data_IF_109182622949
#
_entry.id   IF_109182622949
#
_cell.length_a   1.000
_cell.length_b   1.000
_cell.length_c   1.000
_cell.angle_alpha   90.00
_cell.angle_beta   90.00
_cell.angle_gamma   90.00
#
_symmetry.space_group_name_H-M   'P 1'
#
loop_
_entity.id
_entity.type
_entity.pdbx_description
1 polymer ?
#
# COMPACT_ATOMS: atom_id res chain seq x y z
N UNK A 1 17.16 -9.57 9.61
CA UNK A 1 16.61 -8.84 8.32
C UNK A 1 16.37 -10.38 7.61
N UNK A 2 15.16 -10.73 7.35
CA UNK A 2 15.12 -12.03 5.98
C UNK A 2 14.86 -10.46 5.17
N UNK A 3 15.24 -11.02 3.89
CA UNK A 3 15.13 -10.44 2.32
C UNK A 3 14.91 -10.93 1.88
N UNK A 4 14.28 -11.94 1.80
CA UNK A 4 13.78 -13.27 0.92
C UNK A 4 12.33 -12.68 0.35
N UNK A 5 12.77 -12.55 -1.86
CA UNK A 5 11.60 -12.42 -2.03
C UNK A 5 10.65 -13.94 -1.86
N UNK A 6 9.07 -12.96 -1.63
CA UNK A 6 7.96 -13.98 -1.50
C UNK A 6 7.78 -14.70 -2.41
N UNK A 7 7.27 -13.61 -3.79
CA UNK A 7 7.02 -14.61 -5.11
C UNK A 7 8.12 -14.50 -6.09
N UNK A 8 8.11 -15.27 -7.05
CA UNK A 8 9.02 -14.64 -8.40
C UNK A 8 8.53 -13.74 -9.26
N UNK A 9 7.35 -13.04 -9.17
CA UNK A 9 7.16 -12.13 -10.33
C UNK A 9 7.29 -10.60 -9.69
N UNK A 10 6.84 -9.91 -10.47
CA UNK A 10 6.98 -8.33 -10.17
C UNK A 10 5.72 -8.20 -9.26
N UNK A 11 5.63 -7.30 -7.91
CA UNK A 11 4.30 -7.12 -7.33
C UNK A 11 4.53 -5.49 -6.66
N UNK A 12 4.38 -4.52 -7.39
CA UNK A 12 4.52 -3.63 -7.06
C UNK A 12 3.08 -3.03 -6.44
N UNK A 13 3.11 -2.24 -5.42
CA UNK A 13 2.16 -1.76 -4.57
C UNK A 13 1.19 -2.94 -3.73
N UNK A 14 2.25 -3.77 -3.48
CA UNK A 14 2.41 -4.88 -2.24
C UNK A 14 1.11 -4.72 -1.00
N UNK A 15 -0.84 -5.30 -1.16
CA UNK A 15 -1.46 -4.96 -0.06
C UNK A 15 -1.52 -6.77 0.83
N UNK A 16 -1.20 -6.84 1.56
CA UNK A 16 -1.58 -7.93 2.22
C UNK A 16 -1.94 -8.11 3.34
N UNK A 17 -2.82 -9.41 3.73
CA UNK A 17 -4.12 -9.14 4.65
C UNK A 17 -4.44 -10.32 5.39
N UNK A 18 -4.17 -10.43 6.56
CA UNK A 18 -4.81 -12.37 7.01
C UNK A 18 -6.11 -12.28 7.44
N UNK A 19 -6.56 -13.39 7.04
CA UNK A 19 -8.03 -13.81 7.63
C UNK A 19 -8.48 -15.39 7.75
N UNK A 20 -8.74 -15.64 8.40
CA UNK A 20 -8.75 -17.34 9.01
C UNK A 20 -7.80 -18.06 8.76
N UNK A 21 -6.40 -17.55 9.31
CA UNK A 21 -5.39 -18.27 9.37
C UNK A 21 -5.00 -18.63 7.58
N UNK A 22 -5.42 -17.23 6.54
CA UNK A 22 -4.88 -17.36 5.44
C UNK A 22 -4.24 -16.06 5.02
N UNK A 23 -3.27 -15.74 4.23
CA UNK A 23 -2.45 -14.64 3.59
C UNK A 23 -3.51 -13.95 1.91
N UNK A 24 -3.78 -13.30 2.54
CA UNK A 24 -4.01 -12.70 1.16
C UNK A 24 -2.99 -11.66 0.44
N UNK A 25 -2.84 -11.47 -0.82
CA UNK A 25 -1.86 -10.41 -1.57
C UNK A 25 -2.30 -10.34 -2.72
N UNK A 26 -2.73 -8.85 -3.11
CA UNK A 26 -2.77 -7.91 -4.03
C UNK A 26 -1.54 -7.24 -4.21
N UNK A 27 -1.85 -6.34 -5.84
CA UNK A 27 -0.17 -6.28 -6.05
C UNK A 27 -0.77 -5.30 -7.15
N UNK A 28 -0.22 -4.28 -7.83
CA UNK A 28 -0.38 -3.70 -9.43
C UNK A 28 -0.18 -4.82 -10.67
N UNK A 29 -1.00 -4.97 -10.84
CA UNK A 29 -1.41 -5.91 -12.36
C UNK A 29 -1.37 -4.88 -13.77
N UNK A 30 -2.08 -3.78 -13.52
CA UNK A 30 -1.56 -2.74 -14.29
C UNK A 30 -2.90 -2.81 -15.11
N UNK A 31 -3.69 -3.97 -15.65
CA UNK A 31 -4.30 -4.35 -16.55
C UNK A 31 -5.67 -4.94 -15.52
N UNK A 32 -5.57 -5.52 -14.66
CA UNK A 32 -6.63 -6.49 -13.71
C UNK A 32 -6.40 -6.22 -12.55
N UNK A 33 -7.55 -6.53 -11.44
CA UNK A 33 -7.28 -7.29 -10.11
C UNK A 33 -7.34 -8.48 -10.02
N UNK A 34 -5.82 -9.32 -9.78
CA UNK A 34 -5.51 -10.21 -9.07
C UNK A 34 -5.86 -10.56 -7.23
N UNK A 35 -6.48 -11.55 -7.20
CA UNK A 35 -5.83 -11.50 -5.46
C UNK A 35 -5.35 -13.30 -5.43
N UNK A 36 -3.94 -13.53 -4.68
CA UNK A 36 -3.33 -14.51 -4.09
C UNK A 36 -3.48 -14.73 -3.17
N UNK A 37 -3.74 -16.01 -2.87
CA UNK A 37 -3.84 -16.97 -1.63
C UNK A 37 -2.99 -17.57 -1.31
N UNK A 38 -1.73 -17.88 -0.03
CA UNK A 38 -1.00 -18.71 0.91
C UNK A 38 -1.80 -18.74 2.03
N UNK A 39 -1.32 -20.23 2.78
CA UNK A 39 -1.35 -20.26 3.98
C UNK A 39 0.40 -19.63 4.93
N UNK A 40 1.60 -19.84 3.98
CA UNK A 40 2.66 -19.14 4.52
C UNK A 40 2.81 -17.67 4.01
N UNK A 41 2.91 -16.36 4.70
CA UNK A 41 3.58 -15.45 4.06
C UNK A 41 4.95 -14.88 3.50
N UNK A 42 5.27 -16.23 3.33
CA UNK A 42 6.79 -16.04 2.96
C UNK A 42 6.74 -16.73 1.72
N UNK A 43 5.75 -17.36 1.33
CA UNK A 43 5.66 -18.22 -0.18
C UNK A 43 4.25 -18.25 -0.70
N UNK A 44 4.85 -17.04 -2.41
CA UNK A 44 3.60 -16.83 -2.87
C UNK A 44 3.55 -17.56 -4.06
N UNK A 45 4.87 -18.45 -4.15
CA UNK A 45 5.15 -19.10 -5.11
C UNK A 45 4.45 -20.51 -5.92
N UNK A 46 3.50 -20.46 -4.66
CA UNK A 46 3.13 -21.90 -4.99
C UNK A 46 1.49 -21.67 -4.17
N UNK A 47 0.89 -20.46 -4.21
CA UNK A 47 -0.04 -19.89 -4.23
C UNK A 47 -1.45 -20.14 -5.09
N UNK A 48 -2.93 -19.74 -4.18
CA UNK A 48 -3.62 -19.95 -4.82
C UNK A 48 -4.36 -18.69 -5.76
N UNK A 49 -4.73 -18.31 -6.86
CA UNK A 49 -4.61 -16.99 -7.85
C UNK A 49 -6.50 -17.23 -8.11
N UNK A 50 -6.70 -15.90 -8.04
CA UNK A 50 -7.71 -16.01 -8.71
C UNK A 50 -7.83 -14.20 -9.71
N UNK A 51 -8.39 -13.67 -10.59
CA UNK A 51 -8.68 -12.59 -10.94
C UNK A 51 -9.96 -11.95 -10.29
N UNK A 52 -10.06 -11.44 -9.77
CA UNK A 52 -11.51 -10.53 -8.67
C UNK A 52 -12.13 -10.00 -10.11
N UNK A 53 -11.44 -9.13 -11.23
CA UNK A 53 -11.93 -8.15 -12.06
C UNK A 53 -10.96 -7.86 -12.89
N UNK A 54 -11.43 -7.90 -14.18
CA UNK A 54 -11.08 -7.22 -15.62
C UNK A 54 -11.62 -6.39 -16.12
N UNK A 55 -11.38 -5.28 -16.38
CA UNK A 55 -12.33 -4.08 -17.17
C UNK A 55 -12.70 -4.60 -18.49
N UNK A 56 -14.17 -4.78 -18.77
CA UNK A 56 -14.39 -4.91 -20.23
C UNK A 56 -13.22 -3.57 -20.97
N UNK A 57 -13.17 -3.88 -22.32
CA UNK A 57 -12.41 -3.12 -22.63
C UNK A 57 -13.09 -1.70 -23.26
N UNK A 58 -12.34 -0.86 -23.60
CA UNK A 58 -13.24 0.27 -24.09
C UNK A 58 -13.59 1.37 -23.17
N UNK A 59 -14.17 0.89 -21.78
CA UNK A 59 -14.75 1.80 -20.76
C UNK A 59 -14.74 2.77 -19.91
N UNK A 60 -15.21 3.08 -19.10
CA UNK A 60 -14.44 4.18 -18.41
C UNK A 60 -13.96 3.05 -17.07
N UNK A 61 -12.78 3.73 -16.07
CA UNK A 61 -11.59 2.77 -15.12
C UNK A 61 -11.01 1.28 -15.55
N UNK A 62 -10.60 1.96 -16.50
CA UNK A 62 -9.98 0.18 -17.54
C UNK A 62 -8.77 0.49 -18.36
N UNK A 63 -7.85 1.46 -17.74
CA UNK A 63 -6.56 1.76 -17.92
C UNK A 63 -6.04 2.05 -16.62
N UNK A 64 -4.53 1.63 -16.74
CA UNK A 64 -3.47 2.38 -15.21
C UNK A 64 -4.56 1.94 -13.97
N UNK A 65 -4.72 0.13 -13.74
CA UNK A 65 -5.60 -0.51 -13.01
C UNK A 65 -4.08 -0.52 -11.60
N UNK A 66 -4.19 0.62 -10.50
CA UNK A 66 -2.60 0.07 -9.47
C UNK A 66 -3.46 0.29 -8.11
N UNK A 67 -2.83 -0.19 -6.94
CA UNK A 67 -2.66 -0.43 -6.06
C UNK A 67 -3.56 -0.82 -5.48
N UNK A 68 -4.43 -2.42 -5.66
CA UNK A 68 -5.13 -2.49 -5.01
C UNK A 68 -5.19 -2.96 -3.75
N UNK A 69 -5.99 -2.94 -2.69
CA UNK A 69 -6.06 -2.87 -1.06
C UNK A 69 -7.21 -3.78 -1.01
N UNK A 70 -7.37 -5.12 -0.78
CA UNK A 70 -8.22 -5.93 -0.01
C UNK A 70 -8.61 -6.00 1.34
N UNK A 71 -10.00 -5.37 1.87
CA UNK A 71 -10.26 -4.90 2.65
C UNK A 71 -12.05 -5.94 3.23
N UNK A 72 -11.83 -6.28 4.74
CA UNK A 72 -12.94 -6.92 5.33
C UNK A 72 -13.30 -6.14 6.37
N UNK A 73 -14.62 -5.49 5.83
CA UNK A 73 -15.34 -4.26 6.17
C UNK A 73 -16.99 -4.94 6.73
N UNK A 74 -17.21 -5.61 8.20
CA UNK A 74 -18.63 -5.29 8.51
C UNK A 74 -19.06 -6.29 7.75
N UNK A 75 -18.06 -7.59 7.51
CA UNK A 75 -18.34 -8.72 6.87
C UNK A 75 -18.76 -9.03 5.76
N UNK A 76 -17.95 -7.63 4.90
CA UNK A 76 -18.04 -8.02 3.24
C UNK A 76 -16.82 -7.75 2.70
N UNK A 77 -16.16 -7.65 1.91
CA UNK A 77 -14.88 -7.85 0.85
C UNK A 77 -15.29 -7.05 0.38
N UNK A 78 -14.33 -5.94 0.09
CA UNK A 78 -14.13 -4.76 -0.40
C UNK A 78 -12.49 -4.85 -1.34
N UNK A 79 -12.35 -3.94 -2.72
CA UNK A 79 -11.07 -4.17 -3.22
C UNK A 79 -11.25 -2.59 -3.44
N UNK A 80 -10.51 -1.68 -2.78
CA UNK A 80 -9.89 -0.43 -2.67
C UNK A 80 -8.96 -0.29 -4.00
N UNK A 81 -9.05 0.59 -5.41
CA UNK A 81 -7.63 0.39 -6.38
C UNK A 81 -8.43 1.76 -6.78
N UNK A 82 -6.76 2.70 -7.75
CA UNK A 82 -7.23 3.19 -8.54
C UNK A 82 -7.69 2.75 -9.93
N UNK A 83 -8.02 3.69 -10.94
CA UNK A 83 -8.02 3.22 -12.37
C UNK A 83 -7.98 4.66 -12.85
N UNK A 84 -8.08 4.68 -14.28
CA UNK A 84 -8.28 5.68 -15.05
C UNK A 84 -9.21 5.88 -16.13
N UNK A 85 -9.78 6.87 -17.03
CA UNK A 85 -10.54 6.94 -18.09
C UNK A 85 -9.57 6.45 -19.29
N UNK A 86 -9.92 5.70 -19.95
CA UNK A 86 -9.12 5.36 -21.33
C UNK A 86 -9.69 6.88 -21.91
N UNK A 87 -8.66 7.38 -22.31
CA UNK A 87 -8.42 8.61 -23.68
C UNK A 87 -8.54 9.73 -22.56
N UNK A 88 -8.52 9.97 -21.23
CA UNK A 88 -8.09 10.95 -20.79
C UNK A 88 -7.34 11.46 -19.95
N UNK A 89 -6.03 10.53 -20.22
CA UNK A 89 -4.65 10.50 -19.28
C UNK A 89 -4.71 10.68 -17.94
N UNK A 90 -3.96 10.39 -17.08
CA UNK A 90 -3.25 10.26 -15.97
C UNK A 90 -4.18 10.97 -14.90
N UNK A 91 -4.54 12.23 -15.38
CA UNK A 91 -5.77 13.15 -14.58
C UNK A 91 -7.05 12.86 -14.25
N UNK A 92 -7.38 11.85 -14.78
CA UNK A 92 -8.49 10.95 -14.48
C UNK A 92 -8.61 10.36 -13.97
N UNK A 93 -7.54 9.76 -13.09
CA UNK A 93 -7.22 8.84 -12.01
C UNK A 93 -8.52 8.87 -11.09
N UNK A 94 -8.90 7.99 -10.67
CA UNK A 94 -9.98 7.78 -8.98
C UNK A 94 -9.75 6.50 -8.60
N UNK A 95 -10.06 7.02 -7.53
CA UNK A 95 -10.41 5.36 -6.53
C UNK A 95 -11.67 4.78 -6.90
N UNK A 96 -11.36 3.70 -6.74
CA UNK A 96 -12.74 2.67 -7.49
C UNK A 96 -12.56 1.33 -6.77
N UNK A 97 -13.78 1.25 -6.82
CA UNK A 97 -14.16 -0.27 -5.66
C UNK A 97 -14.51 -1.41 -6.38
N UNK A 98 -14.20 -2.65 -5.93
CA UNK A 98 -15.29 -3.91 -6.20
C UNK A 98 -15.95 -4.17 -4.78
N UNK A 99 -16.97 -4.66 -4.80
CA UNK A 99 -17.39 -5.70 -3.91
C UNK A 99 -17.58 -6.94 -4.34
N UNK A 100 -17.22 -8.12 -2.93
CA UNK A 100 -17.67 -9.50 -3.01
C UNK A 100 -19.36 -9.50 -2.66
N UNK A 101 -19.63 -10.51 -3.35
CA UNK A 101 -21.31 -10.99 -2.68
C UNK A 101 -21.05 -12.06 -1.80
N UNK A 102 -19.23 -12.70 -1.89
CA UNK A 102 -19.23 -13.67 -1.34
C UNK A 102 -18.10 -13.49 -0.06
N UNK A 103 -18.91 -14.70 0.92
CA UNK A 103 -17.71 -14.14 2.35
C UNK A 103 -15.98 -15.29 2.06
N UNK A 104 -15.83 -15.83 0.91
CA UNK A 104 -14.78 -16.44 0.10
C UNK A 104 -13.98 -15.08 -0.59
N UNK A 105 -12.94 -14.45 -0.41
CA UNK A 105 -12.82 -13.23 -1.70
C UNK A 105 -11.25 -14.11 -2.13
N UNK A 106 -11.91 -15.51 -2.62
CA UNK A 106 -11.48 -16.47 -3.87
C UNK A 106 -12.17 -16.23 -4.78
N UNK A 107 -13.44 -16.54 -4.71
CA UNK A 107 -14.85 -16.46 -5.51
C UNK A 107 -14.90 -16.02 -6.04
N UNK A 108 -14.32 -15.59 -7.69
CA UNK A 108 -14.09 -15.05 -8.83
C UNK A 108 -15.24 -14.41 -9.27
N UNK A 109 -16.51 -15.46 -8.86
CA UNK A 109 -18.01 -14.86 -9.68
C UNK A 109 -18.70 -14.07 -8.23
N UNK A 110 -18.21 -13.81 -7.26
CA UNK A 110 -18.64 -12.98 -6.31
C UNK A 110 -18.13 -11.83 -6.51
N UNK A 111 -17.45 -11.31 -7.02
CA UNK A 111 -16.69 -9.85 -7.34
C UNK A 111 -17.94 -8.79 -8.24
N UNK A 112 -18.00 -7.50 -8.03
CA UNK A 112 -18.77 -6.62 -8.61
C UNK A 112 -17.88 -5.40 -8.52
N UNK A 113 -17.26 -5.17 -9.52
CA UNK A 113 -16.81 -3.03 -10.02
C UNK A 113 -18.04 -2.36 -9.67
N UNK A 114 -18.17 -1.32 -8.58
CA UNK A 114 -18.92 -0.11 -7.92
C UNK A 114 -18.88 1.01 -8.88
N UNK A 115 -17.66 1.04 -9.45
CA UNK A 115 -16.93 2.50 -9.94
C UNK A 115 -16.64 3.76 -8.68
N UNK A 116 -16.53 4.54 -9.04
CA UNK A 116 -15.55 5.52 -8.29
C UNK A 116 -15.84 5.52 -6.83
N UNK A 117 -15.68 5.57 -5.74
CA UNK A 117 -15.61 6.35 -4.55
C UNK A 117 -16.74 7.37 -4.55
N UNK A 118 -18.13 7.01 -3.89
CA UNK A 118 -18.69 8.09 -4.31
C UNK A 118 -18.59 8.89 -3.21
N UNK A 119 -19.00 10.72 -3.55
CA UNK A 119 -18.59 12.00 -2.29
C UNK A 119 -17.13 12.37 -2.13
N UNK A 120 -16.39 11.72 -2.91
CA UNK A 120 -14.64 12.28 -3.10
C UNK A 120 -14.77 13.79 -4.27
N UNK A 121 -14.37 14.65 -3.39
CA UNK A 121 -14.45 15.73 -4.79
C UNK A 121 -13.87 15.41 -5.95
N UNK A 122 -14.21 15.95 -7.39
CA UNK A 122 -14.14 15.41 -8.44
C UNK A 122 -12.44 15.91 -8.78
N UNK A 123 -10.99 14.91 -8.19
CA UNK A 123 -9.69 15.61 -8.27
C UNK A 123 -9.16 14.41 -8.61
N UNK A 124 -7.71 14.40 -9.01
CA UNK A 124 -6.89 13.13 -9.27
C UNK A 124 -6.58 12.78 -7.79
N UNK A 125 -7.15 11.45 -7.52
CA UNK A 125 -6.66 10.73 -6.47
C UNK A 125 -6.32 8.88 -6.46
N UNK A 126 -5.55 8.70 -5.69
CA UNK A 126 -5.28 7.28 -5.92
C UNK A 126 -4.28 6.43 -4.47
N UNK A 127 -4.50 5.21 -4.09
CA UNK A 127 -3.38 4.75 -3.12
C UNK A 127 -4.38 5.10 -1.94
N UNK A 128 -6.08 4.64 -2.45
CA UNK A 128 -6.83 4.53 -1.33
C UNK A 128 -6.37 3.55 0.06
N UNK A 129 -6.28 3.64 1.30
CA UNK A 129 -6.64 2.75 2.12
C UNK A 129 -7.87 3.06 3.29
N UNK A 130 -8.02 2.27 3.59
CA UNK A 130 -9.43 2.00 4.59
C UNK A 130 -8.84 1.76 5.73
N UNK A 131 -9.65 2.88 6.96
CA UNK A 131 -9.78 2.28 8.25
C UNK A 131 -10.46 2.75 9.26
N UNK A 132 -10.53 1.92 10.43
CA UNK A 132 -11.72 2.54 11.63
C UNK A 132 -10.63 2.95 12.89
N UNK A 133 -11.11 4.35 12.92
CA UNK A 133 -10.42 5.15 14.13
C UNK A 133 -11.04 5.65 15.07
N UNK A 134 -11.46 4.75 16.29
CA UNK A 134 -12.73 5.55 17.38
C UNK A 134 -14.28 5.49 17.08
N UNK A 135 -14.29 4.43 16.11
CA UNK A 135 -15.45 3.85 15.59
C UNK A 135 -15.98 4.34 14.86
N UNK A 136 -14.87 5.11 13.64
CA UNK A 136 -15.48 5.84 12.47
C UNK A 136 -14.73 5.39 11.47
N UNK A 137 -15.11 5.04 10.23
CA UNK A 137 -14.59 4.58 8.88
C UNK A 137 -13.88 5.40 8.13
N UNK A 138 -12.83 5.70 7.78
CA UNK A 138 -11.89 6.93 7.19
C UNK A 138 -11.51 6.22 5.87
N UNK A 139 -11.34 7.04 4.99
CA UNK A 139 -10.10 6.77 3.65
C UNK A 139 -9.33 7.50 3.53
N UNK A 140 -7.99 7.27 3.59
CA UNK A 140 -7.05 8.17 2.81
C UNK A 140 -6.40 7.89 1.71
N UNK A 141 -6.07 8.64 1.11
CA UNK A 141 -5.56 8.63 0.12
C UNK A 141 -4.55 9.79 -0.57
N UNK A 142 -3.78 9.11 -1.51
CA UNK A 142 -2.90 10.02 -2.05
C UNK A 142 -3.58 11.01 -3.30
N UNK A 143 -3.43 12.48 -3.30
CA UNK A 143 -4.22 13.30 -4.09
C UNK A 143 -3.47 14.02 -4.75
N UNK A 144 -3.91 15.34 -6.16
CA UNK A 144 -3.50 16.89 -6.14
C UNK A 144 -4.30 17.17 -5.51
N UNK A 145 -3.69 18.42 -5.01
CA UNK A 145 -4.92 19.60 -4.17
C UNK A 145 -6.13 19.94 -5.32
N UNK A 146 -7.51 19.66 -4.22
CA UNK A 146 -8.34 19.87 -4.81
C UNK A 146 -8.41 21.41 -5.89
N UNK A 147 -8.31 21.31 -6.97
CA UNK A 147 -8.38 22.69 -7.90
C UNK A 147 -7.01 22.47 -8.61
N UNK A 148 -5.90 22.01 -8.24
CA UNK A 148 -4.74 21.59 -9.05
C UNK A 148 -4.80 20.58 -10.02
N UNK A 149 -3.95 20.57 -11.45
CA UNK A 149 -4.07 20.03 -12.57
C UNK A 149 -2.87 20.05 -12.98
N UNK A 150 -1.85 20.33 -12.27
CA UNK A 150 -0.02 20.45 -13.09
C UNK A 150 1.06 19.39 -13.10
N UNK A 151 0.43 18.18 -11.84
CA UNK A 151 0.90 17.12 -11.68
C UNK A 151 2.17 17.17 -11.27
N UNK A 152 2.36 18.32 -9.98
CA UNK A 152 3.70 18.84 -9.56
C UNK A 152 3.37 18.46 -7.78
N UNK A 153 2.03 18.73 -7.52
CA UNK A 153 2.09 18.33 -6.07
C UNK A 153 0.90 17.03 -5.90
N UNK A 154 1.24 16.09 -4.83
CA UNK A 154 0.90 14.93 -4.55
C UNK A 154 0.88 15.29 -2.86
N UNK A 155 -0.14 15.24 -2.17
CA UNK A 155 -0.49 14.91 -0.46
C UNK A 155 -1.19 13.90 -0.10
N UNK A 156 -1.23 13.68 0.74
CA UNK A 156 -2.31 12.90 1.89
C UNK A 156 -3.42 13.60 2.15
N UNK A 157 -4.39 12.78 1.93
CA UNK A 157 -5.63 13.90 2.29
C UNK A 157 -6.61 12.70 3.14
N UNK A 158 -7.57 12.50 4.12
CA UNK A 158 -8.06 11.85 5.13
C UNK A 158 -9.79 12.33 4.50
N UNK A 159 -10.57 11.45 4.67
CA UNK A 159 -12.33 11.76 4.24
C UNK A 159 -13.03 10.92 5.19
N UNK A 160 -14.43 10.97 6.30
CA UNK A 160 -14.73 9.70 6.95
C UNK A 160 -15.57 9.72 6.07
N UNK A 161 -16.34 8.19 5.95
CA UNK A 161 -16.60 7.16 5.24
C UNK A 161 -17.93 7.23 6.12
N UNK A 162 -19.25 7.47 5.46
CA UNK A 162 -20.39 7.05 5.75
C UNK A 162 -20.64 5.25 5.90
N UNK A 163 -20.56 4.69 4.74
CA UNK A 163 -20.31 3.42 4.61
C UNK A 163 -19.03 3.20 3.36
N UNK A 164 -18.48 1.71 3.15
CA UNK A 164 -17.54 1.56 2.28
C UNK A 164 -17.62 2.65 0.81
N UNK A 165 -18.92 2.66 0.29
CA UNK A 165 -18.98 2.75 -1.12
C UNK A 165 -18.78 4.67 -0.93
N UNK A 166 -19.50 5.42 0.05
CA UNK A 166 -20.14 6.64 0.04
C UNK A 166 -18.97 7.55 1.45
N UNK A 167 -18.01 8.27 0.60
CA UNK A 167 -17.51 9.49 1.28
C UNK A 167 -18.77 10.72 1.76
N UNK A 168 -17.96 11.64 2.70
CA UNK A 168 -18.34 12.40 3.65
C UNK A 168 -17.62 13.79 3.19
N UNK A 169 -17.86 13.99 1.78
CA UNK A 169 -17.08 15.26 1.04
C UNK A 169 -16.33 16.40 2.25
N UNK A 170 -17.59 16.97 3.03
CA UNK A 170 -17.33 18.18 3.76
C UNK A 170 -16.11 17.48 4.98
N UNK A 171 -15.65 16.63 5.05
CA UNK A 171 -14.90 16.03 5.85
C UNK A 171 -13.17 15.40 5.42
N UNK A 172 -13.15 16.35 4.15
CA UNK A 172 -12.16 16.01 3.23
C UNK A 172 -10.91 16.63 3.63
N UNK A 173 -9.85 16.29 4.81
CA UNK A 173 -9.21 17.51 5.36
C UNK A 173 -6.79 16.63 4.37
N UNK A 174 -6.60 17.65 4.10
CA UNK A 174 -5.34 17.48 4.12
C UNK A 174 -4.64 17.10 4.80
N UNK A 175 -3.99 16.21 5.71
CA UNK A 175 -3.67 15.72 7.12
C UNK A 175 -1.83 15.83 6.65
N UNK A 176 -1.37 15.46 5.37
CA UNK A 176 0.43 15.73 4.77
C UNK A 176 0.46 16.74 3.82
N UNK A 177 1.24 17.32 3.73
CA UNK A 177 1.86 17.81 2.17
C UNK A 177 3.26 17.90 2.18
N UNK A 178 3.66 17.45 1.30
CA UNK A 178 4.98 16.82 0.73
C UNK A 178 5.85 18.15 0.39
N UNK A 179 6.44 18.77 1.69
CA UNK A 179 7.00 20.26 1.38
C UNK A 179 8.55 19.87 2.00
N UNK A 180 9.27 18.85 3.00
CA UNK A 180 10.05 18.23 3.30
C UNK A 180 11.26 18.12 1.82
N UNK A 181 12.27 17.92 1.96
CA UNK A 181 13.23 18.33 0.82
C UNK A 181 13.60 16.59 0.65
N UNK A 182 12.94 16.14 0.87
CA UNK A 182 13.48 14.56 0.72
C UNK A 182 12.07 13.70 0.13
N UNK A 183 10.67 14.64 0.52
CA UNK A 183 9.81 13.81 -0.26
C UNK A 183 9.39 14.65 -1.88
N UNK A 184 10.18 15.91 -2.14
CA UNK A 184 10.39 16.52 -3.44
C UNK A 184 11.33 15.90 -4.25
N UNK A 185 10.80 14.95 -5.52
CA UNK A 185 12.13 14.45 -6.78
C UNK A 185 12.24 15.83 -7.56
N UNK A 186 12.89 15.54 -8.73
CA UNK A 186 13.27 16.55 -9.75
C UNK A 186 13.63 17.60 -9.66
N UNK A 187 14.69 17.19 -8.45
CA UNK A 187 15.09 18.37 -8.25
C UNK A 187 13.98 20.03 -7.33
N UNK A 188 13.30 19.41 -7.00
CA UNK A 188 12.23 20.24 -5.57
C UNK A 188 10.84 20.40 -6.46
N UNK A 189 11.23 20.53 -7.89
CA UNK A 189 10.05 20.84 -8.61
C UNK A 189 8.74 19.74 -8.37
N UNK A 190 8.88 18.89 -8.15
CA UNK A 190 7.32 17.99 -7.73
C UNK A 190 7.59 17.48 -6.32
N UNK A 191 6.74 17.50 -5.20
CA UNK A 191 6.38 16.76 -4.35
C UNK A 191 5.45 15.39 -4.28
N UNK A 192 5.87 14.69 -3.44
CA UNK A 192 5.21 13.13 -3.45
C UNK A 192 4.84 12.53 -1.92
N UNK A 193 3.69 12.72 -1.63
CA UNK A 193 3.05 11.97 -0.68
C UNK A 193 2.51 10.84 -1.34
N UNK A 194 2.40 9.74 -1.16
CA UNK A 194 1.53 8.78 -1.83
C UNK A 194 1.58 7.20 -0.97
N UNK A 195 1.15 6.32 -1.77
CA UNK A 195 1.01 5.00 -1.22
C UNK A 195 0.63 5.06 1.10
N UNK A 196 -0.35 5.68 1.26
CA UNK A 196 -0.72 5.85 2.89
C UNK A 196 -1.60 4.22 3.59
N UNK A 197 -0.68 3.89 4.06
CA UNK A 197 -1.29 3.16 5.30
C UNK A 197 -1.34 3.35 6.73
N UNK A 198 -2.30 2.65 6.89
CA UNK A 198 -2.96 2.66 8.39
C UNK A 198 -2.29 1.69 9.07
N UNK A 199 -1.33 2.50 10.68
CA UNK A 199 -0.62 1.46 11.04
C UNK A 199 -1.64 1.76 12.62
N UNK A 200 -1.85 1.13 13.41
CA UNK A 200 -2.32 1.21 14.67
C UNK A 200 -1.52 0.27 15.80
N UNK A 201 -0.74 0.10 16.93
CA UNK A 201 0.00 -0.70 17.49
C UNK A 201 0.57 -0.35 18.45
N UNK A 202 1.14 -1.06 19.19
CA UNK A 202 1.08 -0.62 20.73
C UNK A 202 2.61 0.49 21.06
N UNK A 203 1.55 1.96 21.08
CA UNK A 203 2.23 3.29 21.28
C UNK A 203 2.58 3.85 20.12
N UNK A 204 1.88 3.29 18.82
CA UNK A 204 1.54 4.18 17.86
C UNK A 204 0.48 4.31 17.06
N UNK A 205 -0.08 5.57 16.46
CA UNK A 205 -1.21 5.08 15.68
C UNK A 205 -0.58 6.22 14.64
N UNK A 206 -0.98 5.92 13.93
CA UNK A 206 -0.76 7.37 12.27
C UNK A 206 -0.90 6.04 10.67
N UNK A 207 -0.28 6.76 10.10
CA UNK A 207 0.01 6.38 9.07
C UNK A 207 1.54 6.48 8.45
N UNK A 208 2.06 5.50 7.72
CA UNK A 208 3.04 5.59 6.82
C UNK A 208 2.93 5.73 5.71
N UNK A 209 3.65 6.68 4.83
CA UNK A 209 3.11 7.01 3.43
C UNK A 209 4.45 7.11 2.80
N UNK A 210 4.36 6.65 1.36
CA UNK A 210 5.93 6.73 0.53
C UNK A 210 6.13 8.35 -0.01
N UNK A 211 7.55 8.49 0.38
CA UNK A 211 7.71 9.83 -1.11
C UNK A 211 9.21 9.62 -1.71
N UNK A 212 9.23 11.18 -2.16
CA UNK A 212 9.81 10.93 -3.42
C UNK A 212 9.01 10.01 -4.79
N UNK A 213 10.00 10.32 -5.71
CA UNK A 213 9.23 9.31 -6.87
C UNK A 213 9.98 8.05 -6.89
N UNK A 214 8.56 7.43 -7.28
CA UNK A 214 8.88 6.01 -7.40
C UNK A 214 9.62 5.37 -8.60
N UNK A 215 9.84 6.28 -9.22
CA UNK A 215 10.48 6.23 -10.76
C UNK A 215 12.09 6.78 -10.12
N UNK A 216 12.50 6.76 -8.58
CA UNK A 216 13.99 6.93 -8.20
C UNK A 216 14.56 5.66 -7.93
N UNK A 217 15.61 5.88 -7.12
CA UNK A 217 15.97 4.93 -6.24
C UNK A 217 16.33 5.61 -4.68
N UNK A 218 15.41 6.46 -4.75
CA UNK A 218 15.29 7.52 -3.53
C UNK A 218 13.85 7.79 -2.90
N UNK A 219 12.97 6.67 -3.71
CA UNK A 219 11.77 6.27 -3.25
C UNK A 219 11.82 5.86 -1.54
N UNK A 220 11.07 6.75 -0.32
CA UNK A 220 11.03 6.11 0.67
C UNK A 220 10.14 6.54 1.33
N UNK A 221 10.08 5.84 2.98
CA UNK A 221 9.28 5.66 3.65
C UNK A 221 9.12 6.78 5.09
N UNK A 222 7.87 7.88 4.97
CA UNK A 222 7.85 8.72 5.88
C UNK A 222 6.78 7.85 6.79
N UNK A 223 6.15 8.88 7.91
CA UNK A 223 5.88 8.69 9.20
C UNK A 223 4.92 9.76 9.50
N UNK A 224 3.34 9.86 9.57
CA UNK A 224 2.54 10.71 10.27
C UNK A 224 1.89 10.13 11.55
N UNK A 225 2.51 10.59 12.76
CA UNK A 225 1.58 10.28 13.90
C UNK A 225 0.24 11.00 14.32
N UNK A 226 -0.84 10.18 14.64
CA UNK A 226 -1.86 10.48 15.07
C UNK A 226 -1.90 10.75 16.80
N UNK A 227 -1.64 12.60 17.06
CA UNK A 227 -1.86 12.51 18.21
C UNK A 227 -2.83 12.63 19.34
N UNK A 228 -3.74 12.42 18.71
CA UNK A 228 -5.08 12.35 19.45
C UNK A 228 -5.92 13.96 18.89
N UNK A 229 -7.15 14.33 19.52
CA UNK A 229 -8.16 14.94 19.22
C UNK A 229 -9.04 14.51 17.85
N UNK A 230 -9.55 15.05 17.16
CA UNK A 230 -10.78 14.80 16.22
C UNK A 230 -9.33 14.36 14.36
N UNK A 231 -9.41 13.36 14.22
CA UNK A 231 -8.55 12.71 12.65
C UNK A 231 -8.73 13.72 11.59
N UNK A 232 -10.02 14.61 11.82
CA UNK A 232 -10.36 15.42 10.79
C UNK A 232 -9.50 16.99 10.85
N UNK A 233 -8.97 17.09 11.89
CA UNK A 233 -7.89 18.11 12.14
C UNK A 233 -6.56 18.02 11.28
N UNK A 234 -5.32 18.77 10.39
CA UNK A 234 -4.39 18.86 10.16
C UNK A 234 -3.02 18.69 11.56
N UNK A 235 -3.82 19.86 12.74
CA UNK A 235 -3.09 19.30 13.91
C UNK A 235 -3.39 18.62 14.58
N UNK A 236 -3.73 16.96 14.56
CA UNK A 236 -4.29 16.06 14.86
C UNK A 236 -2.74 15.30 14.49
N UNK A 237 -1.76 15.55 13.57
CA UNK A 237 -1.04 14.58 12.71
C UNK A 237 -0.03 15.37 13.03
N UNK A 238 0.94 14.36 13.50
CA UNK A 238 2.55 14.87 13.44
C UNK A 238 3.45 14.34 12.73
N UNK A 239 3.96 14.71 11.57
CA UNK A 239 4.99 14.51 10.41
C UNK A 239 6.32 14.58 11.01
N UNK A 240 7.21 12.98 10.94
CA UNK A 240 8.06 12.77 10.93
C UNK A 240 9.38 13.94 10.11
N UNK A 241 10.42 14.33 11.25
CA UNK A 241 11.21 15.21 9.77
C UNK A 241 11.62 14.13 9.43
N UNK A 242 12.41 13.30 9.18
CA UNK A 242 13.77 12.24 8.88
C UNK A 242 12.68 11.19 8.09
N UNK A 243 13.46 10.35 6.69
CA UNK A 243 12.26 8.88 6.41
C UNK A 243 12.48 7.76 7.62
N UNK A 244 11.56 7.17 7.80
CA UNK A 244 11.52 6.14 8.00
C UNK A 244 12.18 5.06 7.70
N UNK A 245 12.31 4.97 6.33
CA UNK A 245 13.15 3.67 5.89
C UNK A 245 13.92 4.23 4.45
N UNK A 246 14.49 4.13 4.11
CA UNK A 246 15.24 4.74 2.74
C UNK A 246 16.25 3.90 1.99
N UNK A 247 16.54 4.31 0.75
CA UNK A 247 17.63 3.45 0.31
C UNK A 247 18.95 3.26 1.33
N UNK A 248 19.64 2.11 1.50
CA UNK A 248 20.88 1.83 1.85
C UNK A 248 21.92 1.21 0.62
N UNK A 249 22.09 2.30 -0.30
CA UNK A 249 22.98 2.18 -1.23
C UNK A 249 24.37 1.70 -1.08
N UNK A 250 25.17 1.98 -0.10
CA UNK A 250 26.38 1.67 0.24
C UNK A 250 26.61 0.16 1.00
N UNK A 251 24.93 -0.21 1.29
CA UNK A 251 25.48 -2.02 1.10
C UNK A 251 24.31 -2.45 -0.09
N UNK A 252 24.37 -2.07 -1.10
CA UNK A 252 23.17 -2.29 -1.94
C UNK A 252 22.53 -2.89 -2.17
N UNK A 253 21.61 -2.19 -0.74
CA UNK A 253 20.37 -2.23 -1.03
C UNK A 253 19.56 -2.39 0.45
N UNK A 254 18.12 -2.27 0.53
CA UNK A 254 17.18 -2.05 -0.66
C UNK A 254 16.95 -0.48 -1.26
N UNK A 255 16.78 -0.65 -2.53
CA UNK A 255 16.66 0.76 -3.44
C UNK A 255 15.32 0.78 -2.88
N UNK A 256 14.68 2.40 -3.69
CA UNK A 256 13.67 2.66 -3.53
C UNK A 256 12.13 2.18 -2.74
N UNK A 257 12.79 1.62 -1.38
CA UNK A 257 11.76 1.31 -0.33
C UNK A 257 10.38 2.02 -0.41
N UNK A 258 9.01 1.25 -0.68
CA UNK A 258 7.93 2.56 -0.20
C UNK A 258 6.68 1.68 -1.10
N UNK A 259 5.71 2.35 -0.70
CA UNK A 259 4.15 1.52 -1.07
C UNK A 259 3.68 -0.05 -0.37
N UNK A 260 4.41 0.41 1.08
CA UNK A 260 4.42 -0.70 1.53
C UNK A 260 3.47 -1.09 2.80
N UNK A 261 2.64 -2.28 2.95
CA UNK A 261 1.39 -3.17 3.89
C UNK A 261 2.13 -3.60 5.24
N UNK A 262 1.29 -3.86 5.99
CA UNK A 262 1.90 -4.07 7.35
C UNK A 262 0.52 -5.06 7.97
N UNK A 263 0.90 -6.34 8.65
CA UNK A 263 0.60 -7.02 8.88
C UNK A 263 0.99 -7.62 10.44
N UNK A 264 0.12 -7.53 11.44
CA UNK A 264 0.81 -7.76 13.15
C UNK A 264 1.15 -8.79 13.04
N UNK A 265 2.57 -8.73 14.40
CA UNK A 265 3.44 -10.07 14.49
C UNK A 265 2.34 -11.15 15.12
N UNK A 266 1.48 -10.47 16.17
CA UNK A 266 0.64 -11.20 17.11
C UNK A 266 -0.25 -12.50 15.91
N UNK A 267 -0.33 -12.56 14.76
CA UNK A 267 -1.42 -12.76 13.84
C UNK A 267 -0.28 -14.12 13.38
N UNK A 268 1.02 -14.67 13.98
CA UNK A 268 1.54 -16.22 13.69
C UNK A 268 1.07 -17.07 14.94
N UNK A 269 -0.01 -17.97 14.10
CA UNK A 269 -0.53 -18.84 14.91
C UNK A 269 0.72 -19.80 14.92
N UNK A 270 0.29 -20.94 15.75
CA UNK A 270 1.53 -22.01 16.29
C UNK A 270 2.62 -23.03 14.95
N UNK A 271 1.70 -22.36 13.95
CA UNK A 271 2.58 -22.85 12.74
C UNK A 271 3.72 -21.99 12.07
N UNK A 272 4.30 -21.09 13.01
CA UNK A 272 5.78 -20.54 12.90
C UNK A 272 6.64 -21.14 13.37
N UNK A 273 7.35 -22.01 12.87
CA UNK A 273 8.52 -23.17 13.80
C UNK A 273 9.27 -21.79 14.68
N UNK A 274 9.19 -21.63 16.01
CA UNK A 274 10.24 -21.01 16.99
C UNK A 274 11.32 -21.87 16.57
N UNK A 275 12.16 -21.49 15.64
CA UNK A 275 13.34 -21.81 15.49
C UNK A 275 13.47 -21.84 13.72
N UNK A 276 14.23 -20.87 13.26
CA UNK A 276 15.15 -21.27 12.18
C UNK A 276 16.70 -21.45 12.55
N UNK A 277 17.31 -22.35 13.07
CA UNK A 277 18.30 -22.15 13.11
C UNK A 277 19.12 -21.45 12.15
N UNK A 278 20.36 -20.45 13.07
CA UNK A 278 21.40 -19.84 12.22
C UNK A 278 22.20 -20.88 11.58
N UNK A 279 22.22 -20.91 10.41
CA UNK A 279 23.32 -21.55 9.57
C UNK A 279 24.42 -20.39 9.55
N UNK A 280 25.05 -21.14 10.39
CA UNK A 280 26.68 -20.33 10.53
C UNK A 280 27.41 -21.18 9.24
N UNK A 281 27.22 -20.28 8.31
CA UNK A 281 28.60 -20.73 6.89
C UNK A 281 29.42 -19.97 7.09
N UNK A 282 30.61 -20.75 7.95
CA UNK A 282 31.89 -20.19 7.71
C UNK A 282 32.22 -20.35 6.45
N UNK A 283 32.24 -19.43 5.57
CA UNK A 283 33.79 -19.66 4.22
C UNK A 283 33.31 -21.22 3.30
N UNK A 284 33.35 -19.68 2.24
CA UNK A 284 34.10 -20.07 0.88
C UNK A 284 33.65 -19.09 -0.18
N UNK A 285 35.12 -18.26 -0.39
CA UNK A 285 35.19 -17.33 -1.48
C UNK A 285 34.50 -18.05 -2.70
N UNK A 286 33.43 -17.74 -3.25
CA UNK A 286 33.07 -18.21 -4.54
C UNK A 286 32.33 -16.64 -5.55
N UNK A 287 32.99 -16.71 -6.56
CA UNK A 287 32.57 -15.45 -7.67
C UNK A 287 30.91 -14.58 -7.57
N UNK A 288 31.50 -13.28 -7.23
CA UNK A 288 30.11 -12.67 -7.59
C UNK A 288 29.96 -12.55 -8.87
N UNK A 289 28.79 -13.32 -9.05
CA UNK A 289 28.43 -13.43 -10.62
C UNK A 289 27.62 -11.72 -10.72
N UNK A 290 27.50 -10.80 -11.51
CA UNK A 290 27.39 -9.58 -11.65
C UNK A 290 25.72 -10.21 -12.05
N UNK A 291 24.56 -10.38 -11.94
CA UNK A 291 23.07 -9.94 -12.43
C UNK A 291 22.15 -8.88 -12.55
N UNK A 292 22.52 -8.30 -13.53
CA UNK A 292 21.79 -6.66 -13.77
C UNK A 292 20.19 -6.90 -13.18
N UNK A 293 20.27 -5.36 -12.56
CA UNK A 293 19.45 -4.57 -12.54
C UNK A 293 17.56 -5.30 -13.35
N UNK A 294 16.40 -3.95 -12.57
CA UNK A 294 15.24 -4.09 -12.29
C UNK A 294 14.36 -5.55 -12.12
N UNK A 295 13.97 -5.75 -11.51
CA UNK A 295 12.71 -6.30 -10.85
C UNK A 295 12.49 -6.19 -9.63
N UNK A 296 10.86 -5.50 -9.45
CA UNK A 296 9.86 -5.05 -8.36
C UNK A 296 9.80 -6.48 -7.63
N UNK A 297 10.68 -6.67 -6.22
CA UNK A 297 10.02 -7.86 -5.60
C UNK A 297 9.51 -7.78 -4.32
N UNK A 298 8.73 -7.92 -3.87
CA UNK A 298 7.76 -8.18 -2.53
C UNK A 298 8.95 -8.57 -1.62
N UNK A 299 9.14 -7.93 -0.36
CA UNK A 299 10.68 -8.37 0.56
C UNK A 299 9.87 -8.11 1.99
N UNK A 300 9.73 -9.25 2.91
CA UNK A 300 9.63 -8.80 4.19
C UNK A 300 10.67 -8.76 5.04
N UNK A 301 10.46 -7.36 5.50
CA UNK A 301 11.39 -6.94 6.11
C UNK A 301 10.96 -7.42 8.14
N UNK A 302 11.03 -8.47 8.60
CA UNK A 302 11.10 -8.39 9.92
C UNK A 302 11.84 -7.85 10.39
N UNK A 303 11.50 -6.84 11.42
CA UNK A 303 12.77 -6.27 12.93
C UNK A 303 12.07 -6.94 14.00
N UNK A 304 13.25 -7.33 14.48
CA UNK A 304 13.12 -8.21 15.74
C UNK A 304 13.84 -7.54 16.64
N UNK A 305 13.44 -7.15 18.43
CA UNK A 305 13.59 -7.60 19.33
C UNK A 305 12.59 -7.29 20.10
N UNK A 306 12.60 -8.83 20.90
CA UNK A 306 10.99 -8.79 22.24
C UNK A 306 10.42 -7.61 22.39
N UNK A 307 9.27 -8.06 21.94
CA UNK A 307 7.68 -7.14 21.93
C UNK A 307 7.25 -6.67 21.17
N UNK A 308 6.02 -6.69 20.52
CA UNK A 308 5.05 -5.68 19.43
C UNK A 308 6.30 -5.68 18.17
N UNK A 309 6.30 -6.86 17.26
CA UNK A 309 6.79 -6.79 16.15
C UNK A 309 5.13 -6.27 15.17
N UNK A 310 5.77 -5.56 14.15
CA UNK A 310 5.05 -5.07 12.91
C UNK A 310 6.16 -5.36 11.40
N UNK A 311 5.07 -6.13 10.43
CA UNK A 311 6.24 -6.76 9.17
C UNK A 311 5.94 -5.60 8.45
N UNK A 312 6.86 -5.41 8.08
CA UNK A 312 7.15 -4.42 6.60
C UNK A 312 6.90 -5.16 5.22
N UNK A 313 5.96 -5.09 4.86
CA UNK A 313 5.72 -5.61 3.29
C UNK A 313 6.66 -4.86 2.25
N UNK A 314 7.47 -4.67 1.94
CA UNK A 314 8.43 -3.79 1.33
C UNK A 314 9.00 -4.08 0.11
N UNK A 315 8.20 -3.26 -1.45
CA UNK A 315 8.93 -3.68 -3.13
C UNK A 315 10.36 -2.76 -2.73
N UNK A 316 10.80 -3.99 -2.89
CA UNK A 316 12.27 -3.00 -4.32
C UNK A 316 12.05 -2.91 -5.21
N UNK A 317 12.02 -1.51 -5.35
CA UNK A 317 11.82 -0.97 -6.94
C UNK A 317 13.36 -0.68 -7.51
#
# INVERSE_FOLDING_TARGET
MSNIPIADIDTPDPWMVRHNNLYYLTFTCGDRVDILMSRNVEDFRSCNKITAWHPPPNTPWSTDLWAPELHHINGTWYVYFCAAHLGRGSLSHRTVLLRSSSQDPMDAAGWTFLGPLQGIPDHWNVDATVFTLRGRLFCCYSGWPPGDFSDTQQDVFLVELADPEHALARTLTCISRAELPWERPDGGRRGVNEGPTWLSMAGFEGIVYSANGSWTSDYTLGLLRFTGGDPLQASSWQKRHAPLLKSCKDKGGPFGPGHASFIPAVDWGPAYPQGHPQKNEKGKAGTIARRGFCASTVTIFIHSPKAAAAFVVVVRL
#
